data_IF_051216012497
#
_entry.id   IF_051216012497
#
_cell.length_a   1.000
_cell.length_b   1.000
_cell.length_c   1.000
_cell.angle_alpha   90.00
_cell.angle_beta   90.00
_cell.angle_gamma   90.00
#
_symmetry.space_group_name_H-M   'P 1'
#
loop_
_entity.id
_entity.type
_entity.pdbx_description
1 polymer ?
#
# COMPACT_ATOMS: atom_id res chain seq x y z
N UNK A 1 18.39 2.68 -19.84
CA UNK A 1 17.49 1.73 -19.76
C UNK A 1 16.32 2.69 -19.87
N UNK A 2 15.40 3.26 -20.23
CA UNK A 2 14.28 3.45 -20.27
C UNK A 2 13.41 3.15 -18.49
N UNK A 3 13.77 4.18 -17.48
CA UNK A 3 13.05 4.54 -15.98
C UNK A 3 11.62 4.14 -16.08
N UNK A 4 11.18 3.37 -16.06
CA UNK A 4 9.77 3.28 -16.62
C UNK A 4 8.98 4.06 -14.65
N UNK A 5 8.14 5.08 -15.27
CA UNK A 5 7.18 5.65 -13.43
C UNK A 5 7.15 4.53 -12.86
N UNK A 6 7.50 4.78 -11.45
CA UNK A 6 7.01 3.67 -10.06
C UNK A 6 5.63 4.21 -9.98
N UNK A 7 4.64 3.61 -10.24
CA UNK A 7 3.34 4.04 -9.44
C UNK A 7 3.02 3.09 -8.76
N UNK A 8 2.32 3.35 -7.67
CA UNK A 8 1.58 2.71 -6.66
C UNK A 8 0.03 3.31 -6.34
N UNK A 9 -0.81 2.12 -6.93
CA UNK A 9 -2.46 3.06 -6.92
C UNK A 9 -2.96 2.46 -6.07
N UNK A 10 -3.53 2.84 -4.52
CA UNK A 10 -4.15 2.30 -3.73
C UNK A 10 -5.74 2.21 -3.96
N UNK A 11 -6.69 1.00 -3.61
CA UNK A 11 -8.33 1.04 -3.80
C UNK A 11 -8.76 -0.18 -2.30
N UNK A 12 -10.05 0.37 -2.38
CA UNK A 12 -10.38 -0.53 -1.28
C UNK A 12 -11.98 0.29 -1.06
N UNK A 13 -12.41 0.08 0.12
CA UNK A 13 -13.34 0.52 1.01
C UNK A 13 -13.28 1.71 1.80
N UNK A 14 -13.33 3.15 1.87
CA UNK A 14 -13.32 4.33 2.18
C UNK A 14 -13.62 4.21 4.07
N UNK A 15 -14.48 3.24 4.28
CA UNK A 15 -15.60 2.74 5.32
C UNK A 15 -16.06 1.47 5.55
N UNK A 16 -15.70 1.04 6.59
CA UNK A 16 -15.77 -0.69 7.17
C UNK A 16 -16.50 0.06 8.95
N UNK A 17 -17.43 -1.06 9.00
CA UNK A 17 -18.15 -1.13 10.12
C UNK A 17 -17.28 -2.27 11.27
N UNK A 18 -16.74 -1.43 12.58
CA UNK A 18 -16.18 -1.75 13.62
C UNK A 18 -16.13 -3.50 13.54
N UNK A 19 -15.03 -4.32 13.85
CA UNK A 19 -14.80 -5.54 13.98
C UNK A 19 -14.91 -6.25 12.45
N UNK A 20 -15.20 -5.70 11.41
CA UNK A 20 -15.08 -6.03 9.95
C UNK A 20 -13.74 -6.19 10.12
N UNK A 21 -12.98 -6.77 8.75
CA UNK A 21 -11.99 -7.11 8.62
C UNK A 21 -12.19 -6.08 6.95
N UNK A 22 -10.90 -4.73 6.85
CA UNK A 22 -10.66 -3.75 6.04
C UNK A 22 -9.68 -5.29 4.95
N UNK A 23 -10.21 -4.88 3.55
CA UNK A 23 -9.05 -5.72 2.75
C UNK A 23 -9.04 -4.45 2.07
N UNK A 24 -7.76 -3.91 1.42
CA UNK A 24 -7.17 -2.61 0.42
C UNK A 24 -6.56 -3.60 -0.52
N UNK A 25 -6.03 -3.20 -1.58
CA UNK A 25 -5.46 -3.52 -3.08
C UNK A 25 -4.37 -2.52 -3.00
N UNK A 26 -3.44 -2.58 -3.34
CA UNK A 26 -2.26 -1.35 -4.10
C UNK A 26 -2.18 -2.09 -5.43
N UNK A 27 -2.39 -1.81 -6.30
CA UNK A 27 -1.62 -2.03 -8.03
C UNK A 27 -0.48 -1.27 -8.15
N UNK A 28 0.61 -1.82 -8.66
CA UNK A 28 2.00 -1.64 -8.59
C UNK A 28 2.23 -1.93 -10.26
N UNK A 29 3.15 -0.15 -10.94
CA UNK A 29 3.61 -0.32 -11.99
C UNK A 29 4.91 0.38 -12.17
N UNK A 30 5.75 -0.25 -13.55
CA UNK A 30 6.94 0.00 -13.02
C UNK A 30 8.50 -0.13 -12.69
N UNK A 31 7.89 -1.44 -11.58
CA UNK A 31 8.27 -2.35 -10.98
C UNK A 31 7.93 -3.57 -10.74
N UNK A 32 9.03 -4.81 -11.12
CA UNK A 32 7.95 -5.83 -10.22
C UNK A 32 8.51 -6.52 -8.97
N UNK A 33 7.34 -6.47 -8.31
CA UNK A 33 7.21 -6.93 -6.89
C UNK A 33 8.50 -8.11 -6.64
N UNK A 34 8.84 -9.26 -7.55
CA UNK A 34 10.04 -10.04 -7.15
C UNK A 34 11.20 -9.49 -6.76
N UNK A 35 11.86 -8.10 -7.02
CA UNK A 35 13.02 -7.42 -6.50
C UNK A 35 12.72 -6.10 -5.93
N UNK A 36 11.26 -5.55 -5.45
CA UNK A 36 11.48 -4.66 -4.90
C UNK A 36 9.67 -4.70 -3.71
N UNK A 37 10.25 -5.25 -2.45
CA UNK A 37 9.40 -5.17 -1.67
C UNK A 37 8.48 -3.78 -1.25
N UNK A 38 6.74 -3.78 -1.25
CA UNK A 38 6.18 -2.97 -1.34
C UNK A 38 5.75 -2.87 0.10
N UNK A 39 6.04 -1.42 0.90
CA UNK A 39 5.86 -1.74 2.13
C UNK A 39 4.37 -0.71 2.38
N UNK A 40 3.50 -1.08 3.42
CA UNK A 40 2.54 -1.05 3.87
C UNK A 40 2.57 0.09 4.95
N UNK A 41 1.93 1.16 5.15
CA UNK A 41 2.01 2.51 6.19
C UNK A 41 0.68 3.06 6.52
N UNK A 42 0.34 3.40 7.52
CA UNK A 42 -0.86 3.90 7.57
C UNK A 42 -0.59 5.30 8.98
N UNK A 43 -1.70 6.05 8.71
CA UNK A 43 -1.62 7.80 9.05
C UNK A 43 -2.52 7.72 9.70
N UNK A 44 -2.89 7.93 10.97
CA UNK A 44 -3.95 8.33 11.41
C UNK A 44 -4.12 9.69 12.10
N UNK A 45 -5.48 10.31 11.66
CA UNK A 45 -5.09 12.04 12.14
C UNK A 45 -4.47 12.37 13.34
N UNK A 46 -3.62 13.33 13.55
CA UNK A 46 -2.48 13.75 14.51
C UNK A 46 -1.54 12.43 14.90
N UNK A 47 -1.48 11.60 13.79
CA UNK A 47 -0.35 10.82 14.57
C UNK A 47 0.78 10.33 13.30
N UNK A 48 2.08 9.74 13.81
CA UNK A 48 3.04 9.50 13.16
C UNK A 48 2.97 8.87 12.54
N UNK A 49 3.54 8.22 11.17
CA UNK A 49 3.51 7.02 10.06
C UNK A 49 3.78 5.83 10.98
N UNK A 50 2.71 4.59 10.96
CA UNK A 50 2.47 3.80 11.59
C UNK A 50 3.18 2.33 10.28
N UNK A 51 4.00 1.82 10.39
CA UNK A 51 4.47 0.66 9.48
C UNK A 51 3.45 -0.86 9.59
N UNK A 52 2.74 -1.06 9.36
CA UNK A 52 1.84 -2.14 8.61
C UNK A 52 2.42 -3.53 8.39
N UNK A 53 3.59 -3.71 7.66
CA UNK A 53 4.03 -4.69 6.59
C UNK A 53 4.90 -4.61 5.67
N UNK A 54 5.20 -5.40 5.12
CA UNK A 54 6.56 -5.51 3.68
C UNK A 54 5.67 -6.96 2.95
N UNK A 55 5.57 -6.84 1.56
CA UNK A 55 5.09 -8.06 0.49
C UNK A 55 6.17 -7.27 -0.29
N UNK A 56 6.59 -8.46 -0.38
CA UNK A 56 7.42 -9.12 -1.70
C UNK A 56 6.96 -9.93 -2.81
#
# INVERSE_FOLDING_TARGET
>A
TLEEDVQLKESGPSLVQPSQSLSITCTVSGFSLTIYGVHWVRQSPGKGLEWLGVIW
#
